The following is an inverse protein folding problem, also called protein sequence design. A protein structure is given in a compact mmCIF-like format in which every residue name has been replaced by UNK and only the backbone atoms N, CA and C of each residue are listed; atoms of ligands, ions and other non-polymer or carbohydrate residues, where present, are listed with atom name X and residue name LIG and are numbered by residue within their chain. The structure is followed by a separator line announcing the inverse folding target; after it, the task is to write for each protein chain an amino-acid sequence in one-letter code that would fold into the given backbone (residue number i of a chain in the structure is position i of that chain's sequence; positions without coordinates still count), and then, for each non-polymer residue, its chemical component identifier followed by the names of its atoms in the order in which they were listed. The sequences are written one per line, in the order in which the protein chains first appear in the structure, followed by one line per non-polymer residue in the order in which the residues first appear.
data_IF_583075760412
#
_entry.id   IF_583075760412
#
_cell.length_a   1.000
_cell.length_b   1.000
_cell.length_c   1.000
_cell.angle_alpha   90.00
_cell.angle_beta   90.00
_cell.angle_gamma   90.00
#
_symmetry.space_group_name_H-M   'P 1'
#
loop_
_entity.id
_entity.type
_entity.pdbx_description
1 polymer ?
#
# COMPACT_ATOMS: atom_id res chain seq x y z
N UNK A 1 -17.14 67.60 -32.08
CA UNK A 1 -17.57 68.11 -33.18
C UNK A 1 -19.24 67.21 -33.87
N UNK A 2 -19.95 67.53 -33.25
CA UNK A 2 -20.91 68.40 -34.13
C UNK A 2 -21.33 67.92 -36.13
N UNK A 3 -22.07 67.74 -36.42
CA UNK A 3 -23.90 68.55 -36.40
C UNK A 3 -24.53 67.03 -37.25
N UNK A 4 -25.93 66.91 -36.80
CA UNK A 4 -26.96 67.30 -37.72
C UNK A 4 -27.04 67.45 -38.91
N UNK A 5 -28.32 66.82 -39.52
CA UNK A 5 -29.63 66.95 -38.84
C UNK A 5 -30.62 66.67 -40.45
N UNK A 6 -31.49 66.47 -40.63
CA UNK A 6 -32.92 67.09 -40.61
C UNK A 6 -33.70 66.39 -41.70
N UNK A 7 -34.76 65.40 -41.07
CA UNK A 7 -36.40 65.84 -41.74
C UNK A 7 -36.83 66.53 -43.03
N UNK A 8 -37.21 65.86 -43.93
CA UNK A 8 -38.46 66.06 -44.05
C UNK A 8 -39.85 65.13 -44.46
N UNK A 9 -41.18 66.00 -43.98
CA UNK A 9 -42.48 65.28 -44.13
C UNK A 9 -42.79 65.35 -45.63
N UNK A 10 -43.86 64.51 -46.26
CA UNK A 10 -44.61 64.95 -46.62
C UNK A 10 -45.97 64.08 -47.19
N UNK A 11 -47.05 64.37 -47.02
CA UNK A 11 -48.45 63.67 -46.84
C UNK A 11 -48.71 63.01 -47.78
N UNK A 12 -49.67 61.98 -47.72
CA UNK A 12 -51.56 61.94 -47.60
C UNK A 12 -51.49 61.51 -49.15
N UNK A 13 -52.52 60.10 -48.92
CA UNK A 13 -53.83 60.11 -49.24
C UNK A 13 -54.31 58.60 -49.12
N UNK A 14 -55.41 58.21 -48.53
CA UNK A 14 -56.05 56.84 -48.18
C UNK A 14 -56.79 56.24 -49.36
N UNK A 15 -56.82 55.06 -49.18
CA UNK A 15 -57.69 54.04 -49.29
C UNK A 15 -58.43 53.07 -49.06
N UNK A 16 -59.35 52.67 -48.43
CA UNK A 16 -59.67 51.75 -47.73
C UNK A 16 -59.78 50.22 -48.14
N UNK A 17 -59.01 49.67 -47.76
CA UNK A 17 -59.49 48.17 -48.31
C UNK A 17 -59.41 47.15 -47.02
N UNK A 18 -59.91 46.63 -46.38
CA UNK A 18 -60.33 45.23 -46.08
C UNK A 18 -59.79 44.43 -45.46
N UNK A 19 -60.04 44.37 -43.85
CA UNK A 19 -59.51 43.41 -42.83
C UNK A 19 -59.55 41.69 -43.37
N UNK A 20 -58.38 41.51 -43.55
CA UNK A 20 -58.37 40.41 -43.58
C UNK A 20 -58.01 39.65 -42.22
N UNK A 21 -58.78 38.93 -41.61
CA UNK A 21 -58.62 37.96 -40.36
C UNK A 21 -57.63 36.83 -40.66
N UNK A 22 -55.91 37.64 -40.29
CA UNK A 22 -55.24 36.28 -40.43
C UNK A 22 -55.70 35.12 -39.11
N UNK A 23 -55.94 33.83 -39.74
CA UNK A 23 -56.04 32.83 -38.55
C UNK A 23 -54.79 32.18 -38.24
N UNK A 24 -54.23 32.91 -37.32
CA UNK A 24 -53.05 32.51 -36.15
C UNK A 24 -53.25 30.77 -36.04
N UNK A 25 -52.69 30.06 -36.88
CA UNK A 25 -52.60 28.65 -36.80
C UNK A 25 -51.64 28.36 -35.71
N UNK A 26 -52.10 27.55 -34.50
CA UNK A 26 -51.78 27.09 -33.03
C UNK A 26 -50.43 26.46 -33.23
N UNK A 27 -48.92 27.46 -33.04
CA UNK A 27 -48.08 26.49 -33.51
C UNK A 27 -48.19 25.65 -32.66
N UNK A 28 -47.43 24.73 -33.48
CA UNK A 28 -47.57 22.79 -32.91
C UNK A 28 -46.50 22.68 -31.50
N UNK A 29 -46.90 22.62 -30.10
CA UNK A 29 -46.23 22.69 -29.03
C UNK A 29 -45.20 21.22 -29.32
N UNK A 30 -43.79 21.72 -29.50
CA UNK A 30 -42.72 20.95 -29.95
C UNK A 30 -42.86 19.54 -29.01
N UNK A 31 -42.71 17.84 -30.03
CA UNK A 31 -43.00 16.54 -29.36
C UNK A 31 -41.68 16.73 -28.30
N UNK A 32 -41.74 16.03 -27.12
CA UNK A 32 -40.95 16.06 -25.72
C UNK A 32 -40.28 14.72 -26.54
N UNK A 33 -38.81 15.25 -26.43
CA UNK A 33 -37.38 14.47 -26.96
C UNK A 33 -37.34 13.33 -25.44
N UNK A 34 -37.48 11.78 -26.36
CA UNK A 34 -37.23 10.93 -25.84
C UNK A 34 -35.84 11.14 -24.55
N UNK A 35 -36.45 10.60 -23.31
CA UNK A 35 -34.68 10.19 -22.57
C UNK A 35 -33.57 9.21 -23.00
N UNK A 36 -32.36 9.61 -22.85
CA UNK A 36 -31.70 8.87 -23.76
C UNK A 36 -30.47 8.46 -22.13
N UNK A 37 -29.55 7.88 -21.88
CA UNK A 37 -28.70 7.90 -21.03
C UNK A 37 -27.29 6.95 -22.22
N UNK A 38 -26.52 7.45 -21.73
CA UNK A 38 -24.50 7.16 -22.21
C UNK A 38 -24.17 6.62 -21.23
N UNK A 39 -23.58 5.32 -21.26
CA UNK A 39 -22.61 5.24 -19.87
C UNK A 39 -21.02 4.78 -20.56
N UNK A 40 -20.02 5.02 -19.67
CA UNK A 40 -18.89 5.43 -19.87
C UNK A 40 -18.04 4.34 -18.71
N UNK A 41 -16.93 4.80 -19.03
CA UNK A 41 -15.98 4.19 -17.41
C UNK A 41 -14.90 4.71 -17.97
N UNK A 42 -13.71 4.84 -17.14
CA UNK A 42 -12.17 5.73 -17.31
C UNK A 42 -11.85 5.09 -18.37
N UNK A 43 -11.57 3.75 -19.07
CA UNK A 43 -10.75 3.22 -19.58
C UNK A 43 -12.53 2.84 -21.09
N UNK A 44 -12.42 2.66 -22.17
CA UNK A 44 -12.97 2.22 -23.08
C UNK A 44 -13.80 1.07 -22.66
N UNK A 45 -15.10 0.71 -22.73
CA UNK A 45 -16.36 -0.03 -22.19
C UNK A 45 -15.61 -1.50 -22.88
N UNK A 46 -14.98 -1.78 -23.61
CA UNK A 46 -14.37 -2.99 -24.20
C UNK A 46 -13.25 -3.44 -23.70
N UNK A 47 -12.79 -2.74 -22.58
CA UNK A 47 -11.25 -2.94 -22.25
C UNK A 47 -11.33 -2.20 -20.74
N UNK A 48 -11.95 -2.29 -20.11
CA UNK A 48 -12.09 -1.71 -18.50
C UNK A 48 -11.44 -1.99 -17.62
N UNK A 49 -10.80 -1.31 -16.60
CA UNK A 49 -10.06 -2.05 -15.83
C UNK A 49 -10.98 -2.75 -14.24
N UNK A 50 -10.71 -3.34 -13.61
CA UNK A 50 -11.45 -3.86 -12.77
C UNK A 50 -11.95 -3.11 -11.42
N UNK A 51 -11.18 -2.13 -11.26
CA UNK A 51 -11.43 -1.19 -10.26
C UNK A 51 -12.35 -0.20 -10.84
N UNK A 52 -12.76 -0.13 -11.74
CA UNK A 52 -13.48 1.07 -12.95
C UNK A 52 -14.77 1.58 -12.80
N UNK A 53 -15.21 2.57 -12.40
CA UNK A 53 -16.62 2.90 -12.40
C UNK A 53 -17.82 3.29 -13.63
N UNK A 54 -18.97 3.26 -13.89
CA UNK A 54 -19.21 3.29 -14.58
C UNK A 54 -20.26 4.97 -14.48
N UNK A 55 -19.55 5.40 -15.36
CA UNK A 55 -20.89 6.87 -15.34
C UNK A 55 -21.67 6.99 -16.43
N UNK A 56 -22.68 7.30 -15.89
CA UNK A 56 -24.36 7.53 -16.73
C UNK A 56 -24.44 9.15 -16.90
N UNK A 57 -24.65 9.23 -18.00
CA UNK A 57 -24.48 10.60 -18.81
C UNK A 57 -26.26 10.60 -19.62
N UNK A 58 -27.29 11.22 -18.67
CA UNK A 58 -28.50 11.19 -19.16
C UNK A 58 -29.24 12.69 -19.32
N UNK A 59 -29.76 12.42 -20.56
CA UNK A 59 -30.50 13.41 -21.16
C UNK A 59 -32.39 13.62 -21.13
N UNK A 60 -32.85 14.39 -21.29
CA UNK A 60 -34.60 14.38 -21.18
C UNK A 60 -35.02 13.54 -20.50
N UNK A 61 -34.46 13.40 -19.28
CA UNK A 61 -34.94 12.28 -18.20
C UNK A 61 -34.09 12.22 -17.54
N UNK A 62 -34.17 11.12 -15.95
CA UNK A 62 -33.47 10.84 -14.94
C UNK A 62 -33.25 9.13 -14.72
N UNK A 63 -32.11 8.90 -14.08
CA UNK A 63 -31.80 7.55 -14.01
C UNK A 63 -32.39 7.02 -12.86
N UNK A 64 -32.95 5.93 -13.01
CA UNK A 64 -33.81 5.32 -11.95
C UNK A 64 -33.48 4.05 -11.57
N UNK A 65 -32.75 3.96 -12.17
CA UNK A 65 -31.70 2.25 -11.95
C UNK A 65 -30.75 1.63 -12.67
N UNK A 66 -29.87 1.29 -11.86
CA UNK A 66 -28.82 0.55 -12.65
C UNK A 66 -28.40 -1.15 -12.16
N UNK A 67 -28.87 -1.84 -12.92
CA UNK A 67 -28.72 -3.48 -13.13
C UNK A 67 -27.14 -3.67 -13.69
N UNK A 68 -26.42 -4.42 -12.79
CA UNK A 68 -25.35 -5.21 -13.83
C UNK A 68 -25.05 -6.87 -13.66
N UNK A 69 -25.15 -7.48 -14.47
CA UNK A 69 -24.88 -9.00 -14.20
C UNK A 69 -23.88 -9.58 -15.33
N UNK A 70 -23.38 -10.38 -14.14
CA UNK A 70 -22.01 -11.06 -15.39
C UNK A 70 -22.27 -11.70 -16.43
N UNK A 71 -21.71 -12.22 -17.14
CA UNK A 71 -21.87 -13.85 -18.53
C UNK A 71 -23.04 -14.80 -17.60
N UNK A 72 -22.97 -14.97 -16.56
CA UNK A 72 -23.68 -16.23 -16.22
C UNK A 72 -25.00 -15.71 -15.65
N UNK A 73 -25.44 -14.21 -15.93
CA UNK A 73 -26.37 -13.67 -15.37
C UNK A 73 -27.03 -13.26 -14.12
N UNK A 74 -25.75 -13.53 -13.28
CA UNK A 74 -26.02 -13.15 -11.79
C UNK A 74 -25.91 -11.68 -11.51
N UNK A 75 -26.52 -11.19 -10.24
CA UNK A 75 -26.36 -9.71 -10.54
C UNK A 75 -25.04 -9.76 -9.46
N UNK A 76 -24.30 -8.39 -10.27
CA UNK A 76 -23.34 -7.63 -9.28
C UNK A 76 -23.66 -6.61 -8.98
N UNK A 77 -23.36 -6.35 -7.51
CA UNK A 77 -23.23 -5.47 -6.60
C UNK A 77 -22.65 -3.99 -6.74
N UNK A 78 -22.95 -3.35 -6.64
CA UNK A 78 -22.67 -1.84 -6.61
C UNK A 78 -23.60 -1.13 -6.17
N UNK A 79 -22.75 0.52 -5.82
CA UNK A 79 -23.51 2.06 -5.50
C UNK A 79 -23.91 3.10 -6.56
N UNK A 80 -24.62 3.70 -6.75
CA UNK A 80 -25.03 4.18 -7.56
C UNK A 80 -25.03 5.36 -6.53
N UNK A 81 -24.27 6.91 -6.84
CA UNK A 81 -23.85 7.90 -6.54
C UNK A 81 -23.99 9.24 -7.78
N UNK A 82 -24.16 10.26 -7.03
CA UNK A 82 -24.11 11.51 -7.88
C UNK A 82 -25.62 11.80 -7.82
N UNK A 83 -25.72 12.78 -8.90
CA UNK A 83 -27.18 13.71 -9.08
C UNK A 83 -27.16 13.73 -11.17
N UNK A 84 -28.44 13.55 -11.51
CA UNK A 84 -28.79 13.56 -12.57
C UNK A 84 -28.43 15.54 -12.76
N UNK A 85 -27.77 15.27 -14.00
CA UNK A 85 -27.52 14.38 -15.42
C UNK A 85 -26.65 13.42 -15.89
N UNK A 86 -25.60 13.49 -14.67
CA UNK A 86 -24.30 12.69 -14.12
C UNK A 86 -24.12 12.02 -13.06
N UNK A 87 -24.49 10.55 -12.97
CA UNK A 87 -24.48 9.85 -11.71
C UNK A 87 -23.01 8.36 -12.22
N UNK A 88 -22.58 7.87 -10.94
CA UNK A 88 -21.80 7.33 -11.15
C UNK A 88 -22.28 5.64 -10.25
N UNK A 89 -22.01 4.69 -11.02
CA UNK A 89 -21.96 3.14 -10.46
C UNK A 89 -20.78 2.48 -10.02
N UNK A 90 -20.62 2.28 -8.94
CA UNK A 90 -19.09 1.64 -8.19
C UNK A 90 -19.37 0.24 -7.89
N UNK A 91 -18.78 -0.41 -8.57
CA UNK A 91 -18.83 -2.09 -8.09
C UNK A 91 -18.31 -1.69 -6.66
N UNK A 92 -19.16 -3.36 -5.84
CA UNK A 92 -18.83 -3.19 -4.52
C UNK A 92 -17.37 -4.06 -4.19
N UNK A 93 -17.43 -5.20 -5.43
CA UNK A 93 -15.94 -6.10 -5.41
C UNK A 93 -15.59 -5.53 -6.85
N UNK A 94 -14.35 -5.43 -7.46
CA UNK A 94 -14.19 -4.79 -8.85
C UNK A 94 -14.42 -6.26 -9.52
N UNK A 95 -14.57 -5.70 -10.80
CA UNK A 95 -14.69 -6.97 -12.18
C UNK A 95 -13.56 -7.58 -12.22
N UNK A 96 -14.13 -8.48 -12.36
CA UNK A 96 -13.29 -9.77 -12.76
C UNK A 96 -12.17 -9.69 -14.31
N UNK A 97 -10.99 -9.94 -13.72
CA UNK A 97 -10.30 -10.34 -15.27
C UNK A 97 -10.62 -10.63 -15.99
N UNK A 98 -10.71 -10.38 -17.47
CA UNK A 98 -11.75 -11.28 -18.86
C UNK A 98 -13.21 -11.03 -18.68
N UNK A 99 -13.64 -10.80 -17.50
CA UNK A 99 -15.04 -10.94 -17.56
C UNK A 99 -15.90 -10.01 -18.45
N UNK A 100 -16.94 -10.49 -18.74
CA UNK A 100 -18.08 -9.73 -19.68
C UNK A 100 -18.99 -9.43 -18.88
N UNK A 101 -20.26 -7.89 -19.42
CA UNK A 101 -20.99 -7.84 -18.18
C UNK A 101 -21.84 -6.99 -19.15
N UNK A 102 -23.32 -7.11 -18.37
CA UNK A 102 -24.08 -6.60 -19.11
C UNK A 102 -24.85 -5.06 -18.39
N UNK A 103 -24.67 -4.17 -18.86
CA UNK A 103 -25.22 -3.22 -17.88
C UNK A 103 -26.68 -2.66 -18.19
N UNK A 104 -27.79 -2.71 -17.62
CA UNK A 104 -29.18 -2.20 -17.91
C UNK A 104 -29.70 -0.89 -16.72
N UNK A 105 -29.38 0.36 -17.76
CA UNK A 105 -30.20 1.62 -17.28
C UNK A 105 -31.43 1.80 -17.58
N UNK A 106 -32.19 2.06 -16.38
CA UNK A 106 -33.41 2.15 -16.54
C UNK A 106 -33.55 4.08 -16.13
N UNK A 107 -34.19 4.56 -17.34
CA UNK A 107 -34.71 5.92 -17.54
C UNK A 107 -35.95 6.21 -17.96
N UNK A 108 -36.21 7.84 -17.27
CA UNK A 108 -37.91 7.96 -17.15
C UNK A 108 -37.86 9.94 -17.18
N UNK A 109 -38.40 9.78 -18.81
CA UNK A 109 -38.46 11.40 -18.91
C UNK A 109 -39.80 11.53 -19.68
N UNK A 110 -40.18 12.45 -20.16
CA UNK A 110 -41.69 13.12 -20.35
C UNK A 110 -42.34 12.21 -20.89
N UNK A 111 -41.64 11.29 -21.63
CA UNK A 111 -42.02 10.38 -22.87
C UNK A 111 -42.17 8.80 -22.23
N UNK A 112 -42.53 8.69 -20.85
CA UNK A 112 -42.09 7.50 -19.93
C UNK A 112 -40.88 6.72 -19.73
N UNK A 113 -40.87 5.37 -19.63
CA UNK A 113 -39.48 5.22 -19.25
C UNK A 113 -39.68 3.97 -20.25
N UNK A 114 -38.19 4.07 -20.14
CA UNK A 114 -37.42 2.90 -21.21
C UNK A 114 -35.97 2.52 -20.23
N UNK A 115 -35.62 1.73 -21.14
CA UNK A 115 -34.24 0.80 -20.93
C UNK A 115 -33.06 0.62 -21.94
N UNK A 116 -31.73 1.20 -21.38
CA UNK A 116 -30.61 0.87 -22.39
C UNK A 116 -29.76 -0.15 -21.83
N UNK A 117 -29.39 -0.98 -22.66
CA UNK A 117 -28.53 -1.89 -22.62
C UNK A 117 -27.25 -1.81 -23.30
N UNK A 118 -25.78 -1.57 -22.14
CA UNK A 118 -24.54 -1.80 -22.93
C UNK A 118 -23.86 -2.82 -22.32
N UNK A 119 -22.84 -3.34 -22.97
CA UNK A 119 -21.80 -4.19 -22.65
C UNK A 119 -20.46 -3.95 -22.10
N UNK A 120 -19.95 -4.36 -21.37
CA UNK A 120 -19.29 -3.73 -21.05
C UNK A 120 -17.68 -5.29 -20.50
N UNK A 121 -16.64 -5.06 -21.33
CA UNK A 121 -15.79 -6.37 -21.37
C UNK A 121 -14.86 -5.77 -20.06
N UNK A 122 -14.39 -6.26 -19.52
CA UNK A 122 -12.81 -6.68 -18.40
C UNK A 122 -11.62 -6.78 -19.46
N UNK A 123 -10.71 -5.78 -19.15
CA UNK A 123 -9.26 -6.44 -19.69
C UNK A 123 -9.03 -7.66 -19.26
N UNK A 124 -8.05 -8.29 -20.11
CA UNK A 124 -7.25 -9.52 -19.93
C UNK A 124 -6.23 -9.10 -19.05
N UNK A 125 -5.58 -9.91 -17.83
CA UNK A 125 -4.26 -9.84 -17.16
C UNK A 125 -3.91 -10.86 -15.94
N UNK A 126 -3.06 -10.54 -15.23
CA UNK A 126 -2.76 -11.00 -14.01
C UNK A 126 -3.05 -10.50 -12.76
N UNK A 127 -3.12 -11.13 -11.80
CA UNK A 127 -3.47 -10.71 -10.07
C UNK A 127 -1.58 -10.68 -10.18
N UNK A 128 -1.57 -9.56 -9.10
CA UNK A 128 -0.49 -9.61 -8.01
C UNK A 128 -0.89 -9.65 -6.92
N UNK A 129 -0.37 -10.82 -5.94
CA UNK A 129 -1.00 -10.94 -5.01
C UNK A 129 0.10 -9.91 -3.90
N UNK A 130 -0.62 -9.65 -2.61
CA UNK A 130 -0.13 -9.06 -1.67
C UNK A 130 -0.03 -9.48 -0.23
N UNK A 131 0.69 -9.44 0.55
CA UNK A 131 0.36 -9.70 2.17
C UNK A 131 0.84 -8.59 3.01
N UNK A 132 0.34 -8.77 3.94
CA UNK A 132 0.25 -8.15 5.23
C UNK A 132 1.24 -8.91 6.46
N UNK A 133 2.21 -8.77 6.27
CA UNK A 133 3.33 -9.62 7.30
C UNK A 133 3.51 -9.66 8.53
N UNK A 134 3.46 -10.23 8.96
CA UNK A 134 3.45 -10.18 10.22
C UNK A 134 1.67 -9.91 11.44
N UNK A 135 0.71 -10.02 10.38
CA UNK A 135 -0.60 -9.80 10.81
C UNK A 135 -0.87 -10.76 11.96
N UNK A 136 -1.85 -10.38 12.89
CA UNK A 136 -2.16 -11.43 14.13
C UNK A 136 -1.20 -11.23 14.63
N UNK A 137 -0.24 -11.08 14.83
CA UNK A 137 1.42 -11.26 15.91
C UNK A 137 1.82 -10.22 16.87
N UNK A 138 2.13 -10.37 18.13
CA UNK A 138 2.83 -9.56 18.45
C UNK A 138 3.99 -9.51 18.38
N UNK A 139 4.13 -8.24 17.89
CA UNK A 139 5.54 -7.42 17.47
C UNK A 139 6.67 -6.52 18.43
N UNK A 140 7.53 -6.55 18.56
CA UNK A 140 8.33 -5.33 19.12
C UNK A 140 8.38 -4.08 18.35
N UNK A 141 8.65 -3.12 19.27
CA UNK A 141 8.41 -1.79 18.93
C UNK A 141 9.03 -0.74 17.39
N UNK A 142 9.85 -1.75 16.67
CA UNK A 142 10.65 -1.56 15.79
C UNK A 142 10.05 -1.92 14.72
N UNK A 143 8.92 -2.64 14.95
CA UNK A 143 8.41 -3.33 13.42
C UNK A 143 7.54 -2.51 12.46
N UNK A 144 8.21 -2.34 11.53
CA UNK A 144 7.01 -1.48 10.36
C UNK A 144 5.79 -2.44 10.44
N UNK A 145 4.64 -1.97 9.44
CA UNK A 145 3.71 -1.87 9.20
C UNK A 145 4.25 -2.88 7.91
N UNK A 146 4.32 -3.76 7.41
CA UNK A 146 4.59 -4.15 5.83
C UNK A 146 3.83 -4.90 4.93
N UNK A 147 3.85 -4.06 3.60
CA UNK A 147 2.98 -4.45 2.53
C UNK A 147 3.80 -5.52 1.77
N UNK A 148 4.19 -6.94 1.03
CA UNK A 148 4.77 -7.21 0.28
C UNK A 148 3.80 -7.79 -0.86
N UNK A 149 4.54 -7.10 -1.95
CA UNK A 149 3.54 -7.46 -3.34
C UNK A 149 4.22 -8.85 -3.59
N UNK A 150 3.87 -9.49 -4.68
CA UNK A 150 4.31 -10.76 -5.28
C UNK A 150 5.47 -10.05 -6.58
N UNK A 151 4.82 -9.15 -6.93
CA UNK A 151 5.65 -8.61 -8.70
C UNK A 151 5.82 -6.92 -8.30
N UNK A 152 6.82 -6.41 -8.82
CA UNK A 152 7.35 -4.97 -8.58
C UNK A 152 6.32 -4.23 -9.05
N UNK A 153 5.92 -2.96 -8.33
CA UNK A 153 5.06 -2.07 -8.68
C UNK A 153 6.14 -0.66 -8.73
N UNK A 154 6.72 -0.57 -10.07
CA UNK A 154 8.02 0.72 -10.45
C UNK A 154 7.42 2.00 -10.82
N UNK A 155 5.88 1.82 -11.18
CA UNK A 155 5.50 3.37 -12.02
C UNK A 155 4.40 3.94 -10.55
N UNK A 156 5.31 5.28 -10.55
CA UNK A 156 4.80 6.28 -9.47
C UNK A 156 3.48 6.65 -9.36
N UNK A 157 2.87 6.62 -10.42
CA UNK A 157 1.28 6.59 -10.46
C UNK A 157 0.43 5.79 -9.81
N UNK A 158 0.82 4.37 -9.98
CA UNK A 158 0.04 3.31 -9.35
C UNK A 158 0.87 3.71 -7.99
N UNK A 159 2.14 3.82 -7.19
CA UNK A 159 2.22 3.62 -6.34
C UNK A 159 1.62 4.24 -5.46
N UNK A 160 0.84 5.63 -6.08
CA UNK A 160 0.59 6.78 -5.35
C UNK A 160 -0.93 6.77 -5.05
N UNK A 161 -1.60 5.45 -5.93
CA UNK A 161 -3.20 5.41 -6.21
C UNK A 161 -2.94 3.99 -5.31
N UNK A 162 -2.17 3.23 -4.79
CA UNK A 162 -2.03 2.58 -4.21
C UNK A 162 -2.18 3.12 -2.54
N UNK A 163 -0.97 3.54 -2.76
CA UNK A 163 -0.56 4.23 -0.82
C UNK A 163 -1.47 5.04 -0.46
N UNK A 164 -2.42 5.55 -1.57
CA UNK A 164 -3.29 6.49 -0.97
C UNK A 164 -4.63 5.84 -0.49
N UNK A 165 -4.60 4.15 -1.16
CA UNK A 165 -6.41 3.64 -1.03
C UNK A 165 -5.56 2.82 0.72
N UNK A 166 -4.63 3.36 1.38
CA UNK A 166 -4.45 2.42 2.66
C UNK A 166 -4.51 3.35 3.38
N UNK A 167 -4.80 3.15 4.60
CA UNK A 167 -5.41 3.77 5.88
C UNK A 167 -4.32 2.60 7.42
N UNK A 168 -3.92 3.78 7.69
CA UNK A 168 -3.40 3.11 9.21
C UNK A 168 -4.34 3.70 10.84
N UNK A 169 -4.75 3.00 11.12
CA UNK A 169 -5.51 3.50 12.56
C UNK A 169 -4.43 2.62 13.53
N UNK A 170 -3.94 3.78 14.66
CA UNK A 170 -3.15 3.26 15.55
C UNK A 170 -3.61 3.65 17.24
N UNK A 171 -3.62 2.87 18.27
CA UNK A 171 -3.57 3.16 19.34
C UNK A 171 -3.11 2.72 20.44
N UNK A 172 -2.72 3.53 20.90
CA UNK A 172 -2.69 5.42 21.30
C UNK A 172 -2.19 5.92 19.73
N UNK A 173 -3.04 6.79 19.02
CA UNK A 173 -2.79 7.42 17.82
C UNK A 173 -1.74 7.59 18.12
N UNK A 174 -0.95 7.55 16.94
CA UNK A 174 0.89 7.91 16.94
C UNK A 174 0.91 8.40 15.24
N UNK A 175 1.89 9.50 14.89
CA UNK A 175 2.40 9.90 14.03
C UNK A 175 3.11 8.95 13.17
N UNK A 176 2.77 8.26 11.49
CA UNK A 176 3.51 7.98 10.82
C UNK A 176 3.26 8.14 9.53
N UNK A 177 4.33 7.44 8.70
CA UNK A 177 4.25 7.72 7.24
C UNK A 177 4.61 6.62 6.51
N UNK A 178 3.84 6.54 5.14
CA UNK A 178 4.07 4.95 3.91
C UNK A 178 5.67 5.59 3.64
N UNK A 179 6.31 4.66 3.07
CA UNK A 179 7.53 4.69 2.75
C UNK A 179 7.58 3.38 1.57
N UNK A 180 7.78 3.64 -0.02
CA UNK A 180 8.26 2.21 -0.71
C UNK A 180 9.79 2.10 -0.27
N UNK A 181 10.19 1.19 -0.04
CA UNK A 181 11.98 0.82 0.47
C UNK A 181 12.09 0.00 -0.51
N UNK A 182 11.47 -0.67 -1.23
CA UNK A 182 12.11 -1.15 -2.95
C UNK A 182 10.73 -1.31 -3.89
N UNK A 183 10.42 -2.17 -4.74
CA UNK A 183 9.95 -2.15 -5.91
C UNK A 183 8.61 -2.81 -5.46
N UNK A 184 8.77 -3.86 -4.62
CA UNK A 184 8.06 -4.82 -4.08
C UNK A 184 7.20 -4.46 -2.47
N UNK A 185 7.66 -3.71 -1.94
CA UNK A 185 7.84 -3.40 -0.99
C UNK A 185 6.93 -2.19 -0.10
N UNK A 186 5.81 -1.58 0.27
CA UNK A 186 5.59 -0.57 0.91
C UNK A 186 5.49 -0.91 2.78
N UNK A 187 6.10 0.33 3.37
CA UNK A 187 6.32 0.25 4.98
C UNK A 187 5.81 1.44 5.33
N UNK A 188 4.75 1.03 6.50
CA UNK A 188 4.82 2.16 7.47
C UNK A 188 4.97 2.27 8.64
N UNK A 189 5.65 3.12 9.09
CA UNK A 189 6.61 3.37 10.38
C UNK A 189 6.07 4.69 11.10
N UNK A 190 6.00 4.88 12.58
CA UNK A 190 5.90 6.05 12.94
C UNK A 190 7.07 6.80 13.17
N UNK A 191 6.58 7.79 13.37
CA UNK A 191 8.03 8.96 13.37
C UNK A 191 9.24 8.16 14.30
N UNK A 192 8.94 8.29 15.55
CA UNK A 192 9.87 7.14 16.44
C UNK A 192 9.14 5.27 16.66
N UNK A 193 10.43 4.98 17.39
CA UNK A 193 9.17 3.29 17.64
C UNK A 193 8.18 3.54 18.06
N UNK A 194 6.89 2.99 17.96
CA UNK A 194 5.82 2.59 18.54
C UNK A 194 6.22 2.46 19.80
N UNK A 195 5.13 3.09 20.48
CA UNK A 195 4.57 3.08 21.93
C UNK A 195 4.20 1.83 22.58
N UNK A 196 5.01 0.92 23.19
CA UNK A 196 4.67 -0.48 23.86
C UNK A 196 3.20 -0.19 24.01
N UNK A 197 1.83 -1.37 23.53
CA UNK A 197 1.19 -1.83 23.93
C UNK A 197 -0.02 -1.42 23.04
N UNK A 198 0.89 -0.54 21.72
CA UNK A 198 0.21 0.03 20.76
C UNK A 198 -0.48 -1.23 19.87
N UNK A 199 -2.21 -1.04 19.22
CA UNK A 199 -2.76 -1.99 18.50
C UNK A 199 -2.78 -0.89 17.39
N UNK A 200 -2.37 -1.33 15.97
CA UNK A 200 -2.48 -1.28 14.86
C UNK A 200 -3.48 -2.05 14.10
N UNK A 201 -4.58 -1.09 13.36
CA UNK A 201 -4.76 -1.94 12.66
C UNK A 201 -4.79 -1.25 11.05
N UNK A 202 -4.42 -2.23 10.14
CA UNK A 202 -4.28 -2.14 8.62
C UNK A 202 -5.83 -2.18 7.86
N UNK A 203 -6.03 -1.23 6.82
CA UNK A 203 -7.12 -1.25 5.87
C UNK A 203 -6.42 -1.12 4.68
N UNK A 204 -6.94 -1.37 3.71
CA UNK A 204 -6.53 -0.93 2.05
C UNK A 204 -8.10 -1.24 1.43
N UNK A 205 -8.23 -0.51 0.19
CA UNK A 205 -9.46 -0.77 -0.75
C UNK A 205 -8.46 -0.59 -2.24
N UNK A 206 -7.66 -1.41 -1.88
CA UNK A 206 -6.92 -2.02 -3.02
C UNK A 206 -7.36 -3.34 -4.29
N UNK A 207 -7.72 -3.23 -3.89
CA UNK A 207 -8.40 -4.78 -5.19
C UNK A 207 -8.61 -4.13 -6.45
N UNK A 208 -8.76 -4.81 -7.61
CA UNK A 208 -8.61 -3.78 -8.96
C UNK A 208 -7.64 -2.80 -9.06
N UNK A 209 -6.42 -2.27 -8.48
CA UNK A 209 -5.99 -1.83 -8.86
C UNK A 209 -4.77 -1.94 -9.89
N UNK A 210 -3.68 -1.36 -10.42
CA UNK A 210 -3.17 -1.58 -11.14
C UNK A 210 -1.25 -1.25 -11.02
N UNK A 211 -0.61 -2.55 -10.49
CA UNK A 211 0.19 -2.45 -10.33
C UNK A 211 1.22 -2.61 -11.48
N UNK A 212 0.88 -2.63 -12.55
CA UNK A 212 1.32 -2.55 -13.95
C UNK A 212 0.69 -2.05 -15.21
N UNK A 213 0.91 -2.24 -16.51
CA UNK A 213 -0.13 -2.13 -17.70
C UNK A 213 -1.10 -3.51 -17.44
N UNK A 214 -0.62 -4.60 -17.18
CA UNK A 214 -1.34 -5.45 -17.47
C UNK A 214 -2.04 -6.88 -16.16
N UNK A 215 -1.22 -5.96 -15.19
CA UNK A 215 -1.36 -6.82 -13.62
C UNK A 215 -2.25 -6.13 -12.42
N UNK A 216 -2.96 -6.15 -11.81
CA UNK A 216 -3.74 -5.47 -10.63
C UNK A 216 -3.73 -6.11 -9.57
N UNK A 217 -4.06 -5.93 -8.24
CA UNK A 217 -4.12 -6.16 -6.87
C UNK A 217 -5.20 -6.97 -6.95
N UNK A 218 -5.28 -8.28 -6.32
CA UNK A 218 -6.13 -9.39 -6.43
C UNK A 218 -7.14 -8.59 -5.12
N UNK A 219 -6.75 -8.43 -3.99
CA UNK A 219 -7.53 -8.53 -2.75
C UNK A 219 -7.34 -6.77 -1.99
N UNK A 220 -8.48 -7.40 -1.26
CA UNK A 220 -8.36 -5.66 -0.68
C UNK A 220 -7.22 -6.16 0.36
N UNK A 221 -6.83 -5.12 1.32
CA UNK A 221 -5.61 -5.59 2.46
C UNK A 221 -6.22 -4.84 4.02
N UNK A 222 -5.97 -5.74 4.91
CA UNK A 222 -6.99 -5.46 6.13
C UNK A 222 -6.24 -6.36 7.25
N UNK A 223 -5.92 -6.11 8.40
CA UNK A 223 -5.17 -7.08 8.86
C UNK A 223 -5.10 -6.21 10.58
N UNK A 224 -4.49 -6.90 11.69
CA UNK A 224 -3.84 -6.11 12.90
C UNK A 224 -2.57 -6.87 13.23
N UNK A 225 -1.87 -5.59 14.16
CA UNK A 225 -0.45 -6.03 14.24
C UNK A 225 -0.89 -5.17 16.11
N UNK A 226 -0.29 -5.95 16.94
CA UNK A 226 -0.20 -5.66 17.99
C UNK A 226 1.27 -5.22 18.65
N UNK A 227 1.62 -4.22 19.36
CA UNK A 227 3.16 -3.87 19.80
C UNK A 227 3.30 -4.29 21.22
N UNK A 228 4.12 -4.96 21.05
CA UNK A 228 4.40 -5.58 22.70
C UNK A 228 5.34 -4.32 23.38
N UNK A 229 5.56 -4.86 24.71
CA UNK A 229 6.38 -4.22 25.55
C UNK A 229 7.69 -3.73 24.44
N UNK A 230 8.74 -2.24 24.85
CA UNK A 230 9.75 -1.90 24.45
C UNK A 230 10.74 -2.56 24.40
N UNK A 231 11.75 -3.32 23.62
CA UNK A 231 12.69 -3.82 23.92
C UNK A 231 13.68 -3.48 22.88
N UNK A 232 14.56 -3.26 23.40
CA UNK A 232 15.85 -2.75 22.81
C UNK A 232 17.66 -3.13 23.19
N UNK A 233 18.08 -3.94 22.45
CA UNK A 233 19.23 -4.59 22.49
C UNK A 233 20.25 -3.89 21.75
N UNK A 234 21.28 -3.02 23.04
CA UNK A 234 22.23 -1.94 22.38
C UNK A 234 23.70 -2.83 22.50
N UNK A 235 24.06 -2.85 21.04
CA UNK A 235 25.25 -3.76 20.68
C UNK A 235 26.73 -3.17 20.38
N UNK A 236 27.36 -2.95 21.23
CA UNK A 236 28.46 -2.33 21.46
C UNK A 236 29.74 -2.94 21.10
N UNK A 237 29.86 -2.90 19.31
CA UNK A 237 31.03 -3.80 19.29
C UNK A 237 32.50 -3.57 19.43
N UNK A 238 32.73 -2.33 19.76
CA UNK A 238 33.88 -1.99 20.08
C UNK A 238 34.28 -2.07 22.10
N UNK A 239 33.54 -2.13 22.61
CA UNK A 239 33.46 -3.40 24.13
C UNK A 239 32.58 -4.42 24.19
N UNK A 240 32.17 -5.19 23.25
CA UNK A 240 31.80 -6.50 23.05
C UNK A 240 31.28 -6.41 24.11
N UNK A 241 30.28 -5.98 24.83
CA UNK A 241 29.17 -6.42 25.45
C UNK A 241 27.65 -5.54 24.83
N UNK A 242 26.78 -6.19 24.74
CA UNK A 242 25.51 -5.77 24.33
C UNK A 242 24.46 -5.47 25.74
N UNK A 243 23.99 -4.41 25.67
CA UNK A 243 22.84 -3.98 26.74
C UNK A 243 21.39 -4.02 26.40
N UNK A 244 20.63 -4.62 27.27
CA UNK A 244 19.12 -5.00 26.77
C UNK A 244 18.61 -4.54 28.03
N UNK A 245 17.44 -3.60 27.22
CA UNK A 245 16.46 -2.48 28.02
C UNK A 245 15.13 -3.26 27.66
N UNK A 246 14.39 -3.10 28.67
CA UNK A 246 12.66 -3.21 28.62
C UNK A 246 11.86 -2.22 28.92
N UNK A 247 11.47 -1.29 28.54
CA UNK A 247 10.09 -0.12 29.25
C UNK A 247 11.61 0.81 29.47
N UNK A 248 12.42 1.15 28.72
CA UNK A 248 13.96 1.89 28.94
C UNK A 248 14.43 1.63 29.95
N UNK A 249 14.41 0.48 31.06
CA UNK A 249 14.80 0.27 31.93
C UNK A 249 16.04 -0.76 31.74
N UNK A 250 17.40 -0.95 31.96
CA UNK A 250 18.54 -2.35 31.85
C UNK A 250 17.82 -3.53 32.72
N UNK A 251 17.73 -3.99 32.41
CA UNK A 251 17.45 -5.95 32.54
C UNK A 251 19.01 -6.69 31.94
N UNK A 252 19.48 -6.51 31.28
CA UNK A 252 20.94 -7.52 31.40
C UNK A 252 21.95 -6.63 30.84
N UNK A 253 23.07 -7.25 30.74
CA UNK A 253 24.02 -7.03 30.38
C UNK A 253 24.98 -8.30 30.23
N UNK A 254 25.43 -8.63 28.55
CA UNK A 254 25.89 -9.66 27.88
C UNK A 254 27.09 -9.55 27.81
N UNK A 255 28.06 -10.48 27.55
CA UNK A 255 29.85 -10.02 26.99
C UNK A 255 28.86 -11.00 25.59
N UNK A 256 29.47 -9.98 24.76
CA UNK A 256 29.59 -11.08 23.26
C UNK A 256 30.43 -11.08 22.87
N UNK A 257 30.62 -11.66 21.32
CA UNK A 257 31.79 -11.80 20.17
C UNK A 257 30.89 -10.98 19.46
N UNK A 258 31.17 -10.24 18.52
CA UNK A 258 31.00 -9.75 17.08
C UNK A 258 32.22 -10.28 15.82
N UNK A 259 31.81 -9.62 14.61
CA UNK A 259 32.49 -10.03 13.18
C UNK A 259 33.87 -9.29 13.33
N UNK A 260 34.99 -10.20 13.08
CA UNK A 260 36.39 -10.32 13.05
C UNK A 260 36.54 -9.14 12.03
N UNK A 261 37.54 -8.45 11.79
CA UNK A 261 37.83 -7.23 11.11
C UNK A 261 37.43 -7.54 9.39
N UNK A 262 37.61 -8.44 9.10
CA UNK A 262 37.41 -8.64 7.24
C UNK A 262 35.83 -8.91 7.46
N UNK A 263 34.98 -9.34 8.15
CA UNK A 263 33.45 -9.52 8.13
C UNK A 263 32.91 -8.90 9.59
N UNK A 264 33.48 -7.71 9.42
CA UNK A 264 32.72 -6.68 10.43
C UNK A 264 31.16 -6.44 10.95
N UNK A 265 30.62 -6.71 11.88
CA UNK A 265 29.27 -6.55 12.01
C UNK A 265 28.99 -5.22 11.79
N UNK A 266 27.72 -5.10 11.16
CA UNK A 266 27.26 -3.71 10.28
C UNK A 266 26.10 -2.93 11.75
N UNK A 267 27.38 -1.81 11.81
CA UNK A 267 26.72 -0.66 12.69
C UNK A 267 25.23 -0.28 12.05
N UNK A 268 24.26 0.49 13.28
CA UNK A 268 23.37 1.35 12.78
C UNK A 268 21.69 0.24 13.37
N UNK A 269 20.75 0.89 13.03
CA UNK A 269 19.45 -0.04 13.57
C UNK A 269 18.97 -0.83 12.76
N UNK A 270 18.79 -1.45 13.44
CA UNK A 270 18.10 -3.10 12.90
C UNK A 270 17.12 -3.53 13.50
N UNK A 271 16.00 -4.69 13.04
CA UNK A 271 15.15 -5.10 13.65
C UNK A 271 15.18 -6.76 13.82
N UNK A 272 14.84 -7.33 14.84
CA UNK A 272 14.62 -8.72 14.75
C UNK A 272 13.58 -9.45 13.42
N UNK A 273 14.04 -9.90 13.16
CA UNK A 273 13.08 -10.40 11.62
C UNK A 273 12.45 -11.60 12.10
N UNK A 274 13.15 -12.60 12.11
CA UNK A 274 12.60 -14.10 12.22
C UNK A 274 13.28 -14.56 13.72
N UNK A 275 12.69 -15.83 14.16
CA UNK A 275 13.90 -16.46 15.13
C UNK A 275 13.46 -18.09 15.15
N UNK A 276 14.23 -18.60 15.14
CA UNK A 276 14.79 -20.19 15.25
C UNK A 276 15.55 -20.56 16.37
N UNK A 277 14.52 -21.57 16.91
CA UNK A 277 15.33 -22.43 18.19
C UNK A 277 16.89 -23.28 17.64
N UNK A 278 16.46 -23.61 16.65
CA UNK A 278 17.62 -24.12 15.84
C UNK A 278 17.96 -24.45 14.42
N UNK A 279 18.85 -23.69 13.95
CA UNK A 279 19.05 -23.25 12.36
C UNK A 279 20.81 -23.97 12.58
N UNK A 280 20.38 -24.40 10.89
CA UNK A 280 22.07 -24.64 9.98
C UNK A 280 22.24 -23.37 9.48
N UNK A 281 23.51 -22.95 9.72
CA UNK A 281 23.65 -21.70 9.07
C UNK A 281 24.68 -22.15 7.74
N UNK A 282 24.56 -21.82 6.70
CA UNK A 282 25.79 -22.45 5.77
C UNK A 282 26.16 -21.04 5.07
N UNK A 283 27.28 -20.46 5.26
CA UNK A 283 27.38 -19.44 4.85
C UNK A 283 27.79 -19.59 2.70
N UNK A 284 27.38 -20.25 2.16
CA UNK A 284 27.26 -20.51 0.53
C UNK A 284 25.78 -19.68 0.47
N UNK A 285 25.28 -19.65 1.28
CA UNK A 285 23.85 -18.46 1.34
C UNK A 285 23.87 -17.14 1.24
N UNK A 286 25.01 -16.75 1.24
CA UNK A 286 25.63 -15.50 2.03
C UNK A 286 26.75 -15.31 1.33
N UNK A 287 27.13 -15.59 0.45
CA UNK A 287 28.29 -15.09 -0.72
C UNK A 287 29.57 -16.00 -0.44
N UNK A 288 30.08 -16.81 0.94
CA UNK A 288 31.09 -17.47 1.11
C UNK A 288 30.88 -18.74 0.16
N UNK A 289 31.51 -19.47 -0.70
CA UNK A 289 31.36 -20.28 -1.17
C UNK A 289 32.02 -21.78 -0.84
N UNK A 290 31.50 -23.41 -1.12
CA UNK A 290 32.20 -24.10 -0.16
C UNK A 290 33.80 -24.05 -1.21
N UNK A 291 35.27 -24.32 -0.32
CA UNK A 291 36.10 -23.99 -1.20
C UNK A 291 36.59 -22.88 -0.64
N UNK A 292 36.41 -21.47 -0.08
CA UNK A 292 36.54 -20.21 0.81
C UNK A 292 37.32 -20.66 1.83
N UNK A 293 38.55 -20.73 2.17
CA UNK A 293 39.04 -20.66 3.62
C UNK A 293 38.31 -20.22 4.43
N UNK A 294 37.11 -18.89 4.43
CA UNK A 294 36.23 -18.58 5.46
C UNK A 294 34.99 -19.31 5.17
N UNK A 295 34.92 -20.79 4.30
CA UNK A 295 33.19 -21.19 4.60
C UNK A 295 33.43 -22.18 5.81
N UNK A 296 31.97 -21.62 6.05
CA UNK A 296 31.48 -22.28 7.45
C UNK A 296 29.99 -23.34 7.21
N UNK A 297 29.57 -24.12 7.61
CA UNK A 297 28.49 -24.83 7.78
C UNK A 297 28.24 -25.24 9.14
N UNK A 298 27.50 -24.53 9.93
CA UNK A 298 27.19 -25.06 11.29
C UNK A 298 26.03 -25.15 12.08
N UNK A 299 25.65 -25.57 12.76
CA UNK A 299 24.53 -25.82 13.59
C UNK A 299 24.13 -25.03 14.79
N UNK A 300 23.54 -23.98 14.64
CA UNK A 300 22.96 -22.61 15.64
C UNK A 300 22.00 -23.08 16.54
N UNK A 301 21.90 -22.41 17.74
CA UNK A 301 20.60 -22.43 18.44
C UNK A 301 20.46 -21.28 18.94
N UNK A 302 18.70 -21.24 19.49
CA UNK A 302 18.74 -19.50 19.69
C UNK A 302 18.91 -18.77 18.74
N UNK A 303 19.03 -19.08 17.40
CA UNK A 303 19.43 -18.04 16.30
C UNK A 303 17.77 -16.95 16.23
N UNK A 304 18.24 -15.82 16.09
CA UNK A 304 17.16 -14.48 16.17
C UNK A 304 18.14 -13.79 14.60
N UNK A 305 17.50 -13.26 13.59
CA UNK A 305 18.02 -13.21 12.51
C UNK A 305 17.31 -11.80 12.46
N UNK A 306 18.58 -10.55 12.02
CA UNK A 306 18.99 -9.44 12.21
C UNK A 306 18.79 -8.20 11.11
N UNK A 307 19.58 -9.24 9.65
CA UNK A 307 19.87 -9.02 8.33
C UNK A 307 19.30 -9.96 7.45
N UNK A 308 18.48 -9.78 6.02
CA UNK A 308 18.87 -10.72 5.57
C UNK A 308 19.89 -11.25 4.77
N UNK A 309 21.27 -10.28 4.58
CA UNK A 309 22.68 -10.78 4.28
C UNK A 309 23.23 -11.86 5.15
N UNK A 310 22.46 -12.28 6.68
CA UNK A 310 23.06 -13.07 7.25
C UNK A 310 23.55 -13.12 8.17
N UNK A 311 23.88 -11.75 9.00
CA UNK A 311 23.38 -11.40 10.36
C UNK A 311 22.63 -11.94 11.52
N UNK A 312 23.08 -12.62 12.34
CA UNK A 312 22.16 -13.26 13.85
C UNK A 312 22.86 -12.64 14.93
N UNK A 313 21.71 -12.92 16.22
CA UNK A 313 22.48 -12.88 17.60
C UNK A 313 22.03 -14.51 17.67
N UNK A 314 22.84 -15.28 18.21
CA UNK A 314 22.78 -16.51 18.36
C UNK A 314 23.61 -17.19 19.63
N UNK A 315 23.42 -18.29 20.28
CA UNK A 315 23.88 -18.59 21.09
C UNK A 315 25.50 -19.61 20.28
N UNK A 316 26.67 -19.21 20.61
CA UNK A 316 27.92 -19.62 19.94
C UNK A 316 29.00 -20.04 20.92
N UNK A 317 29.02 -21.21 21.61
CA UNK A 317 29.52 -21.59 23.22
C UNK A 317 31.05 -21.83 22.58
N UNK A 318 31.26 -22.28 21.40
CA UNK A 318 32.67 -22.62 20.79
C UNK A 318 33.19 -20.97 20.80
N UNK A 319 32.98 -19.75 21.46
CA UNK A 319 33.73 -18.50 21.20
C UNK A 319 33.17 -17.62 22.72
N UNK A 320 33.25 -18.57 23.76
CA UNK A 320 32.76 -18.33 24.72
C UNK A 320 33.92 -17.67 25.59
N UNK A 321 35.05 -17.93 25.57
CA UNK A 321 36.37 -17.44 25.59
C UNK A 321 36.84 -16.34 25.69
N UNK A 322 35.85 -15.98 23.89
CA UNK A 322 35.78 -14.70 23.19
C UNK A 322 35.25 -13.06 23.71
N UNK A 323 34.00 -13.95 24.08
CA UNK A 323 32.80 -12.95 24.33
C UNK A 323 33.37 -12.27 25.83
N UNK A 324 33.27 -10.92 25.50
CA UNK A 324 33.87 -9.62 26.25
C UNK A 324 34.90 -9.20 26.00
N UNK A 325 35.75 -9.80 25.08
CA UNK A 325 37.24 -9.74 24.92
C UNK A 325 37.61 -8.95 23.50
N UNK A 326 36.99 -10.10 22.77
CA UNK A 326 37.36 -10.11 20.92
C UNK A 326 35.86 -10.37 20.09
N UNK A 327 36.31 -10.04 18.88
CA UNK A 327 35.32 -10.44 17.74
C UNK A 327 35.62 -10.77 16.88
N UNK A 328 35.44 -12.55 17.02
CA UNK A 328 35.91 -13.51 16.08
C UNK A 328 34.95 -14.20 15.09
N UNK A 329 33.19 -13.32 14.93
CA UNK A 329 32.39 -14.45 13.92
C UNK A 329 33.17 -13.60 12.49
N UNK A 330 31.66 -14.04 12.21
CA UNK A 330 31.61 -13.76 10.21
C UNK A 330 30.61 -12.52 10.02
N UNK A 331 29.89 -11.90 11.10
CA UNK A 331 29.45 -11.07 10.99
C UNK A 331 28.13 -11.01 12.21
N UNK A 332 27.89 -12.15 13.04
CA UNK A 332 27.06 -12.35 14.10
C UNK A 332 27.41 -11.89 15.68
N UNK A 333 26.54 -11.91 16.26
CA UNK A 333 26.57 -11.88 17.76
C UNK A 333 26.94 -12.79 18.00
N UNK A 334 27.61 -13.04 19.00
CA UNK A 334 27.74 -14.54 19.70
C UNK A 334 27.58 -14.27 20.68
N UNK A 335 26.75 -15.03 21.88
CA UNK A 335 26.32 -15.46 23.31
C UNK A 335 27.22 -16.16 23.52
N UNK A 336 27.08 -16.60 24.98
CA UNK A 336 26.77 -17.77 25.52
C UNK A 336 25.68 -18.58 25.30
N UNK A 337 25.72 -20.13 25.75
CA UNK A 337 24.11 -20.78 25.65
C UNK A 337 23.08 -20.63 26.35
N UNK A 338 23.05 -19.78 27.61
CA UNK A 338 22.56 -19.46 28.57
C UNK A 338 21.64 -18.19 28.07
N UNK A 339 22.54 -17.69 27.65
CA UNK A 339 22.26 -15.76 27.29
C UNK A 339 21.55 -16.18 26.14
N UNK A 340 22.18 -16.70 25.16
CA UNK A 340 21.33 -16.99 23.72
C UNK A 340 20.08 -17.34 24.01
N UNK A 341 19.30 -18.52 25.33
CA UNK A 341 18.67 -19.10 25.50
C UNK A 341 17.72 -18.15 26.04
N UNK A 342 18.07 -17.02 27.31
CA UNK A 342 17.44 -15.91 27.56
C UNK A 342 16.95 -15.04 26.25
N UNK A 343 17.94 -14.51 25.51
CA UNK A 343 17.60 -13.56 24.48
C UNK A 343 16.30 -14.01 23.50
N UNK A 344 16.37 -15.53 23.59
CA UNK A 344 15.47 -15.59 22.43
C UNK A 344 14.10 -15.97 23.18
N UNK A 345 13.93 -16.30 24.41
CA UNK A 345 12.64 -16.44 25.20
C UNK A 345 12.66 -14.77 25.65
N UNK A 346 13.40 -14.20 25.34
CA UNK A 346 12.75 -12.28 25.71
C UNK A 346 12.68 -11.70 24.76
N UNK A 347 13.02 -11.95 23.80
CA UNK A 347 13.00 -11.30 22.62
C UNK A 347 11.82 -11.77 21.56
N UNK A 348 11.20 -10.52 20.59
CA UNK A 348 10.50 -11.40 19.83
C UNK A 348 10.82 -10.15 18.41
N UNK A 349 9.82 -11.09 17.16
CA UNK A 349 10.44 -10.44 15.70
C UNK A 349 9.50 -8.69 16.14
N UNK A 350 10.83 -7.69 15.66
CA UNK A 350 10.51 -6.39 15.65
C UNK A 350 10.85 -6.18 17.28
N UNK A 351 11.78 -6.45 17.58
CA UNK A 351 12.40 -5.74 18.54
C UNK A 351 13.87 -5.03 18.07
N UNK A 352 13.97 -4.06 18.56
CA UNK A 352 15.27 -2.89 18.15
C UNK A 352 16.19 -3.16 18.40
N UNK A 353 17.39 -3.31 17.61
CA UNK A 353 18.99 -4.05 17.74
C UNK A 353 20.07 -2.96 17.15
N UNK A 354 20.56 -1.86 18.37
CA UNK A 354 21.55 -1.19 17.80
C UNK A 354 22.18 -1.59 18.05
N UNK A 355 23.58 -1.63 16.49
CA UNK A 355 24.50 -2.06 16.64
C UNK A 355 25.41 -0.61 16.71
N UNK A 356 26.49 -0.11 17.36
CA UNK A 356 27.59 0.70 17.24
C UNK A 356 29.01 0.31 17.52
N UNK A 357 29.84 1.35 17.17
CA UNK A 357 31.56 0.64 17.03
C UNK A 357 32.16 0.05 15.74
N UNK A 358 31.49 -0.32 14.57
CA UNK A 358 32.17 -0.95 13.57
C UNK A 358 31.82 0.57 12.32
N UNK A 359 33.13 0.06 11.61
CA UNK A 359 33.11 0.96 10.34
C UNK A 359 32.02 0.62 9.39
N UNK A 360 31.78 -0.59 9.15
CA UNK A 360 30.59 -1.48 8.55
C UNK A 360 29.55 -0.84 8.74
N UNK A 361 28.43 0.00 7.91
CA UNK A 361 26.93 0.71 8.32
C UNK A 361 26.00 -0.67 7.53
N UNK A 362 25.10 -0.45 8.13
CA UNK A 362 23.95 -1.46 7.76
C UNK A 362 22.98 -0.54 6.82
N UNK A 363 22.85 -1.40 5.30
CA UNK A 363 22.04 -0.84 4.63
C UNK A 363 20.71 -1.14 4.13
N UNK A 364 19.10 0.29 4.18
CA UNK A 364 18.10 -0.02 3.99
C UNK A 364 17.70 -1.30 3.34
N UNK A 365 18.70 -2.33 2.17
CA UNK A 365 18.40 -3.43 1.80
C UNK A 365 18.67 -4.49 2.37
N UNK A 366 19.49 -4.25 3.26
CA UNK A 366 19.87 -5.40 3.69
C UNK A 366 19.22 -6.41 4.97
N UNK A 367 18.07 -5.47 5.33
CA UNK A 367 17.15 -6.22 6.45
C UNK A 367 15.68 -5.63 6.59
N UNK A 368 15.05 -5.08 7.18
CA UNK A 368 14.10 -4.34 7.79
C UNK A 368 14.67 -2.89 7.75
N UNK A 369 14.82 -1.88 6.98
CA UNK A 369 16.18 -1.02 7.17
C UNK A 369 14.90 0.53 7.27
N UNK A 370 14.00 0.36 7.27
CA UNK A 370 13.08 1.66 7.46
C UNK A 370 13.62 2.64 8.60
N UNK A 371 14.79 2.10 9.66
CA UNK A 371 15.35 3.11 10.81
C UNK A 371 16.80 3.20 10.38
N UNK A 372 17.03 3.09 9.15
CA UNK A 372 18.24 3.66 8.52
C UNK A 372 18.13 4.80 8.08
N UNK A 373 16.95 5.48 8.00
CA UNK A 373 16.60 6.72 7.34
C UNK A 373 16.31 7.49 8.92
N UNK A 374 16.59 8.97 8.89
CA UNK A 374 15.75 10.50 9.32
C UNK A 374 14.26 10.44 8.82
N UNK A 375 13.74 10.82 9.85
CA UNK A 375 11.92 11.74 9.70
C UNK A 375 11.69 12.16 8.46
N UNK A 376 12.59 12.70 7.78
CA UNK A 376 12.58 13.89 7.05
C UNK A 376 12.84 12.48 5.45
N UNK A 377 14.17 11.80 5.58
CA UNK A 377 14.94 11.02 4.67
C UNK A 377 13.62 10.28 4.41
N UNK A 378 12.58 9.31 5.37
CA UNK A 378 11.85 8.31 5.35
C UNK A 378 10.47 8.98 4.27
N UNK A 379 10.11 10.05 4.94
CA UNK A 379 9.17 10.78 4.11
C UNK A 379 8.88 11.36 2.51
N UNK A 380 10.72 10.94 2.50
CA UNK A 380 10.86 11.21 0.88
C UNK A 380 10.63 10.12 -0.14
N UNK A 381 10.48 8.81 0.85
CA UNK A 381 9.87 7.80 0.40
C UNK A 381 8.60 7.15 -0.13
N UNK A 382 7.66 8.39 0.06
CA UNK A 382 6.36 8.68 0.23
C UNK A 382 6.19 8.81 -1.38
N UNK A 383 5.48 7.94 -1.85
CA UNK A 383 4.29 8.25 -3.17
C UNK A 383 3.47 9.63 -3.18
N UNK A 384 3.06 9.73 -1.90
CA UNK A 384 1.77 10.88 -1.93
C UNK A 384 2.63 12.22 -1.37
#
# INVERSE_FOLDING_TARGET
MVIAGCSTKSKTAGTAGKEASAKTTPSATPKPSPATVTVSAQHPLTAVQPADTLTFAVANGTLTSVAVTNADGESVDGALSGNDPKKVWTPKVPFRLGGTYTVVATITGQTGSSKSTSKVTVMNGDSNTTNLLYEDMDVGVGMPVIIKFENEVVDAAKRKAIQSAMTITTTPQQEGAWGWTDNTQLMWRPKDYWKAGTKVTVTGKVAGLPTSSHRFIQDNISGNITIGDSRILYVDIANYKMRVTKNGSTVKTIPITTGKANFATRSGTKVIIERDSALTMDSATVGIPKGDPDYYKLDVKWAMRVTYTGEFIHAAPWSEGQQGSANVSHGCVGTSMADGQWLFNFCRAGDVVVNTGSSRTFKPYEGIGCWCYDWAGWQKLSAV
#
